data_IF_894419066646
#
_entry.id   IF_894419066646
#
_cell.length_a   1.000
_cell.length_b   1.000
_cell.length_c   1.000
_cell.angle_alpha   90.00
_cell.angle_beta   90.00
_cell.angle_gamma   90.00
#
_symmetry.space_group_name_H-M   'P 1'
#
loop_
_entity.id
_entity.type
_entity.pdbx_description
1 polymer ?
#
# COMPACT_ATOMS: atom_id res chain seq x y z
N UNK A 1 -24.19 -4.15 -1.75
CA UNK A 1 -22.51 -4.79 -1.37
C UNK A 1 -22.21 -5.24 -0.55
N UNK A 2 -21.67 -6.24 -0.54
CA UNK A 2 -21.43 -7.01 0.49
C UNK A 2 -19.89 -6.81 1.47
N UNK A 3 -19.97 -7.06 2.86
CA UNK A 3 -18.84 -7.01 3.16
C UNK A 3 -17.56 -7.83 2.72
N UNK A 4 -17.61 -8.75 2.00
CA UNK A 4 -16.66 -9.28 1.11
C UNK A 4 -16.43 -8.03 -0.38
N UNK A 5 -17.05 -7.59 -0.59
CA UNK A 5 -16.45 -6.18 -1.62
C UNK A 5 -15.80 -5.07 -1.19
N UNK A 6 -16.74 -5.03 0.11
CA UNK A 6 -15.91 -3.71 0.91
C UNK A 6 -14.48 -3.78 1.56
N UNK A 7 -13.86 -5.16 1.72
CA UNK A 7 -12.78 -6.01 2.08
C UNK A 7 -12.11 -5.77 0.78
N UNK A 8 -12.36 -6.24 -0.51
CA UNK A 8 -11.61 -6.50 -1.54
C UNK A 8 -11.36 -5.14 -1.80
N UNK A 9 -12.17 -4.56 -1.94
CA UNK A 9 -11.80 -2.61 -2.57
C UNK A 9 -11.18 -2.40 -1.53
N UNK A 10 -10.78 -2.33 -0.48
CA UNK A 10 -10.17 -1.97 0.88
C UNK A 10 -8.58 -2.72 0.12
N UNK A 11 -8.20 -4.02 0.24
CA UNK A 11 -7.25 -4.21 -0.29
C UNK A 11 -6.53 -3.99 -1.13
N UNK A 12 -7.87 -4.06 -2.38
CA UNK A 12 -7.41 -3.41 -3.80
C UNK A 12 -6.50 -2.26 -3.92
N UNK A 13 -7.35 -1.16 -2.87
CA UNK A 13 -6.72 0.11 -2.83
C UNK A 13 -5.27 0.33 -2.12
N UNK A 14 -5.58 -0.62 -1.10
CA UNK A 14 -4.13 -0.99 -0.42
C UNK A 14 -3.23 -1.14 -1.30
N UNK A 15 -3.15 -2.34 -1.99
CA UNK A 15 -2.05 -3.17 -2.94
C UNK A 15 -1.62 -2.16 -3.99
N UNK A 16 -2.80 -1.27 -4.76
CA UNK A 16 -2.36 -0.43 -5.38
C UNK A 16 -1.76 0.64 -5.25
N UNK A 17 -1.76 0.98 -4.49
CA UNK A 17 -0.99 2.46 -3.59
C UNK A 17 0.21 2.09 -3.18
N UNK A 18 0.84 0.95 -2.09
CA UNK A 18 1.69 0.31 -1.91
C UNK A 18 2.45 0.33 -2.84
N UNK A 19 2.37 -0.87 -4.43
CA UNK A 19 2.78 -1.18 -5.35
C UNK A 19 3.48 0.19 -6.12
N UNK A 20 2.42 1.35 -6.27
CA UNK A 20 3.10 2.84 -7.27
C UNK A 20 3.96 3.13 -5.67
N UNK A 21 3.78 3.00 -4.63
CA UNK A 21 4.63 4.07 -4.06
C UNK A 21 5.76 2.94 -4.21
N UNK A 22 6.16 1.94 -3.86
CA UNK A 22 7.29 1.19 -3.83
C UNK A 22 8.39 1.12 -5.11
N UNK A 23 7.01 1.22 -5.83
CA UNK A 23 8.28 2.14 -7.25
C UNK A 23 8.97 3.27 -7.42
N UNK A 24 8.40 3.99 -7.01
CA UNK A 24 8.90 5.38 -6.74
C UNK A 24 10.17 5.74 -5.63
N UNK A 25 10.06 4.78 -4.48
CA UNK A 25 11.18 3.96 -3.64
C UNK A 25 12.33 3.18 -4.08
N UNK A 26 11.98 2.12 -4.66
CA UNK A 26 12.82 0.97 -4.84
C UNK A 26 14.14 1.20 -5.65
N UNK A 27 14.89 0.25 -5.29
CA UNK A 27 16.32 0.14 -6.42
C UNK A 27 15.24 -0.56 -7.74
N UNK A 28 14.79 0.19 -8.68
CA UNK A 28 14.67 -0.46 -9.79
C UNK A 28 15.34 -0.26 -11.08
N UNK A 29 15.43 -1.55 -12.64
CA UNK A 29 16.28 -1.20 -13.45
C UNK A 29 16.15 0.58 -13.79
N UNK A 30 15.03 0.81 -14.04
CA UNK A 30 14.57 2.08 -14.49
C UNK A 30 14.48 3.65 -13.60
N UNK A 31 15.81 3.48 -12.50
CA UNK A 31 15.61 4.38 -11.33
C UNK A 31 16.42 5.35 -11.80
N UNK A 32 17.05 5.93 -12.84
CA UNK A 32 17.38 6.60 -13.54
C UNK A 32 16.47 7.86 -14.12
N UNK A 33 15.41 6.98 -15.19
CA UNK A 33 14.14 7.84 -15.81
C UNK A 33 13.11 7.79 -14.73
N UNK A 34 12.90 7.14 -13.75
CA UNK A 34 11.66 7.73 -12.70
C UNK A 34 12.41 8.73 -11.90
N UNK A 35 13.61 8.76 -11.24
CA UNK A 35 14.39 9.93 -10.95
C UNK A 35 14.30 10.91 -11.80
N UNK A 36 14.70 11.04 -12.82
CA UNK A 36 14.52 12.17 -14.19
C UNK A 36 13.06 12.89 -13.58
N UNK A 37 12.25 11.87 -14.26
CA UNK A 37 10.77 12.63 -13.90
C UNK A 37 10.20 12.82 -12.61
N UNK A 38 10.46 12.07 -11.63
CA UNK A 38 10.29 12.83 -10.13
C UNK A 38 10.22 13.81 -9.73
N UNK A 39 12.10 14.71 -10.74
CA UNK A 39 12.55 15.45 -10.49
C UNK A 39 11.89 17.14 -11.12
N UNK A 40 11.51 16.57 -12.74
CA UNK A 40 11.04 17.22 -13.51
C UNK A 40 9.44 17.88 -13.25
N UNK A 41 8.81 16.75 -12.59
CA UNK A 41 7.12 17.13 -12.06
C UNK A 41 7.28 16.37 -10.31
N UNK A 42 8.52 17.96 -9.92
CA UNK A 42 8.75 17.61 -8.26
C UNK A 42 7.07 17.84 -7.37
N UNK A 43 6.52 18.81 -7.90
CA UNK A 43 5.68 18.94 -7.00
C UNK A 43 4.29 18.11 -7.15
N UNK A 44 3.93 17.56 -8.33
CA UNK A 44 2.93 16.64 -8.47
C UNK A 44 3.51 15.08 -7.46
N UNK A 45 4.55 14.70 -7.84
CA UNK A 45 5.24 13.35 -7.07
C UNK A 45 5.31 13.94 -5.57
N UNK A 46 5.98 14.93 -5.32
CA UNK A 46 6.24 15.77 -3.98
C UNK A 46 5.03 15.49 -3.20
N UNK A 47 3.46 15.69 -3.29
CA UNK A 47 2.41 15.60 -3.10
C UNK A 47 2.09 14.14 -2.73
N UNK A 48 2.13 13.68 -4.12
CA UNK A 48 1.28 12.13 -4.84
C UNK A 48 1.98 10.85 -3.69
N UNK A 49 3.90 10.77 -3.87
CA UNK A 49 4.22 10.06 -3.44
C UNK A 49 3.50 9.82 -1.64
N UNK A 50 3.83 10.79 -0.85
CA UNK A 50 3.26 10.11 0.56
C UNK A 50 1.95 10.63 0.50
N UNK A 51 1.03 10.67 -0.26
CA UNK A 51 -0.32 10.56 -0.06
C UNK A 51 -0.30 8.96 -0.34
N UNK A 52 0.32 8.12 -1.19
CA UNK A 52 -0.13 7.03 -1.68
C UNK A 52 0.41 6.49 -0.54
N UNK A 53 1.47 6.63 0.43
CA UNK A 53 1.92 5.46 1.67
C UNK A 53 0.40 6.09 2.52
N UNK A 54 0.59 7.20 2.55
CA UNK A 54 -0.39 7.29 3.63
C UNK A 54 -1.79 6.63 3.86
N UNK A 55 -2.36 6.42 2.39
CA UNK A 55 -3.19 5.81 1.88
C UNK A 55 -3.51 4.28 1.99
N UNK A 56 -2.28 4.15 1.56
CA UNK A 56 -1.99 2.20 2.02
C UNK A 56 -1.84 2.09 3.69
N UNK A 57 -1.43 2.96 4.13
CA UNK A 57 -1.23 2.72 6.12
C UNK A 57 -2.62 2.62 6.59
N UNK A 58 -3.31 3.25 6.05
CA UNK A 58 -5.02 3.94 6.13
C UNK A 58 -5.73 2.38 6.06
N UNK A 59 -5.42 2.30 4.81
CA UNK A 59 -6.53 1.05 4.12
C UNK A 59 -6.20 -0.20 4.31
N UNK A 60 -4.95 -0.57 4.78
CA UNK A 60 -4.33 -1.92 5.16
C UNK A 60 -4.58 -1.96 6.59
N UNK A 61 -4.67 -0.69 7.59
CA UNK A 61 -4.93 -0.81 8.48
C UNK A 61 -6.70 -1.25 9.13
N UNK A 62 -7.19 -0.24 8.06
CA UNK A 62 -8.73 -0.37 8.33
C UNK A 62 -9.15 -1.93 8.20
N UNK A 63 -8.51 -2.91 7.78
CA UNK A 63 -9.03 -4.38 7.22
C UNK A 63 -8.81 -4.30 9.09
N UNK A 64 -7.95 -4.64 10.04
CA UNK A 64 -7.34 -5.27 11.10
C UNK A 64 -8.19 -4.35 12.15
N UNK A 65 -9.38 -3.35 11.90
CA UNK A 65 -10.53 -2.67 13.12
C UNK A 65 -11.50 -3.95 13.59
N UNK A 66 -11.73 -3.54 14.95
CA UNK A 66 -12.04 -4.21 15.85
C UNK A 66 -13.58 -4.04 16.63
N UNK A 67 -13.77 -2.56 15.86
CA UNK A 67 -15.39 -1.77 16.33
C UNK A 67 -16.39 -2.69 15.64
N UNK A 68 -17.59 -3.10 16.37
CA UNK A 68 -18.45 -3.35 15.86
C UNK A 68 -19.25 -2.95 14.83
N UNK A 69 -19.20 -1.57 14.08
CA UNK A 69 -19.38 -1.15 13.15
C UNK A 69 -18.74 -1.23 12.21
N UNK A 70 -17.34 -1.44 12.07
CA UNK A 70 -16.48 -1.99 11.11
C UNK A 70 -16.30 -2.71 10.49
N UNK A 71 -15.76 -2.91 9.36
CA UNK A 71 -16.01 -4.00 8.12
C UNK A 71 -14.88 -4.73 8.25
N UNK A 72 -14.28 -5.57 8.92
CA UNK A 72 -12.93 -6.18 9.10
C UNK A 72 -12.52 -7.62 8.54
N UNK A 73 -11.37 -8.07 8.21
CA UNK A 73 -11.63 -9.25 7.96
C UNK A 73 -11.37 -10.26 8.62
N UNK A 74 -11.91 -10.16 10.10
CA UNK A 74 -12.01 -11.28 10.69
C UNK A 74 -13.70 -11.55 10.35
N UNK A 75 -14.39 -10.56 10.64
CA UNK A 75 -15.57 -10.96 10.19
C UNK A 75 -16.13 -11.93 8.77
N UNK A 76 -15.33 -11.62 7.62
CA UNK A 76 -15.37 -12.61 6.66
C UNK A 76 -14.53 -13.76 6.38
N UNK A 77 -13.65 -13.70 7.30
CA UNK A 77 -12.66 -15.26 7.45
C UNK A 77 -13.09 -15.90 8.67
N UNK A 78 -13.97 -15.77 10.01
CA UNK A 78 -14.17 -15.85 10.61
C UNK A 78 -13.09 -16.08 11.95
N UNK A 79 -13.40 -16.03 13.42
CA UNK A 79 -12.43 -16.53 14.40
C UNK A 79 -11.77 -17.53 14.45
N UNK A 80 -11.89 -18.03 14.01
CA UNK A 80 -11.47 -20.09 13.98
C UNK A 80 -10.43 -20.04 12.82
N UNK A 81 -10.92 -19.44 12.01
CA UNK A 81 -10.16 -19.27 10.83
C UNK A 81 -8.65 -18.61 10.66
N UNK A 82 -8.79 -17.24 11.31
CA UNK A 82 -8.32 -16.64 12.10
C UNK A 82 -6.73 -17.02 13.04
N UNK A 83 -7.49 -17.79 13.67
CA UNK A 83 -6.58 -18.62 15.05
C UNK A 83 -5.43 -19.46 14.05
N UNK A 84 -5.79 -20.06 12.98
CA UNK A 84 -4.78 -20.53 12.47
C UNK A 84 -3.66 -19.67 11.47
N UNK A 85 -3.90 -18.68 11.68
CA UNK A 85 -2.82 -17.31 11.42
C UNK A 85 -2.82 -16.42 12.47
N UNK A 86 -2.27 -16.95 13.97
CA UNK A 86 -1.84 -15.86 14.85
C UNK A 86 -0.88 -14.92 14.37
N UNK A 87 0.11 -15.19 14.25
CA UNK A 87 1.48 -14.27 13.55
C UNK A 87 1.14 -12.79 12.60
N UNK A 88 -0.02 -12.94 11.95
CA UNK A 88 -0.78 -12.23 11.13
C UNK A 88 -1.38 -10.98 11.69
N UNK A 89 -2.74 -12.20 12.18
CA UNK A 89 -3.38 -11.08 13.39
C UNK A 89 -2.73 -10.52 14.28
N UNK A 90 -1.80 -10.92 14.99
CA UNK A 90 -1.02 -10.15 16.13
C UNK A 90 0.01 -9.29 15.32
N UNK A 91 0.26 -8.92 14.04
CA UNK A 91 1.05 -8.11 13.26
C UNK A 91 0.20 -6.54 13.01
N UNK A 92 -1.64 -7.45 12.56
CA UNK A 92 -1.85 -6.65 11.54
C UNK A 92 -2.92 -5.78 13.03
N UNK A 93 -2.58 -6.23 14.20
CA UNK A 93 -3.52 -5.90 15.57
C UNK A 93 -2.36 -4.30 15.90
N UNK A 94 -1.11 -4.87 15.81
CA UNK A 94 0.08 -3.76 16.14
C UNK A 94 0.34 -2.67 15.21
N UNK A 95 -0.16 -3.31 13.99
CA UNK A 95 -0.18 -1.99 13.11
C UNK A 95 -1.20 -1.38 12.98
N UNK A 96 -2.70 -1.82 12.92
CA UNK A 96 -3.81 -0.68 13.00
C UNK A 96 -3.62 0.01 14.33
N UNK A 97 -2.68 -0.03 15.51
CA UNK A 97 -2.45 0.94 16.60
C UNK A 97 -1.46 1.86 16.02
N UNK A 98 -0.31 1.27 15.80
CA UNK A 98 0.75 1.94 15.10
C UNK A 98 -0.02 3.32 14.16
N UNK A 99 -1.04 2.65 13.22
CA UNK A 99 -1.61 3.91 12.23
C UNK A 99 -1.88 4.78 12.91
N UNK A 100 -2.91 4.51 14.10
CA UNK A 100 -3.88 5.72 14.80
C UNK A 100 -2.79 6.79 15.18
N UNK A 101 -1.39 6.53 15.94
CA UNK A 101 -0.61 7.23 16.45
C UNK A 101 0.12 7.89 15.13
N UNK A 102 0.56 7.09 14.33
CA UNK A 102 1.10 8.10 13.13
C UNK A 102 0.50 9.11 12.25
N UNK A 103 -1.20 9.21 12.06
CA UNK A 103 -2.00 9.66 11.77
C UNK A 103 -2.58 10.46 12.25
N UNK A 104 -3.28 9.86 13.48
CA UNK A 104 -4.36 10.81 14.09
C UNK A 104 -3.33 12.06 15.10
N UNK A 105 -2.27 11.67 15.73
CA UNK A 105 -1.28 12.26 15.60
C UNK A 105 -0.36 12.69 14.96
N UNK A 106 -0.42 14.18 14.36
CA UNK A 106 0.29 14.75 13.84
C UNK A 106 1.62 15.61 14.57
N UNK A 107 2.22 14.93 15.09
CA UNK A 107 3.79 15.26 15.80
C UNK A 107 3.70 15.14 14.39
N UNK A 108 4.54 16.58 14.37
CA UNK A 108 5.45 17.22 13.29
C UNK A 108 6.59 16.92 12.93
N UNK A 109 7.27 15.66 13.51
CA UNK A 109 8.57 15.22 12.97
C UNK A 109 8.74 14.19 12.23
N UNK A 110 7.38 13.64 11.57
CA UNK A 110 8.10 12.64 10.94
C UNK A 110 8.16 13.26 9.31
N UNK A 111 8.95 14.01 9.62
CA UNK A 111 9.86 14.42 8.49
C UNK A 111 10.43 12.83 8.30
N UNK A 112 10.97 12.99 6.64
CA UNK A 112 11.31 11.58 6.30
C UNK A 112 12.38 11.19 7.22
N UNK A 113 13.01 11.41 7.91
CA UNK A 113 14.12 11.16 8.88
C UNK A 113 14.24 9.87 10.29
N UNK A 114 12.73 9.74 10.50
CA UNK A 114 12.63 9.05 11.81
C UNK A 114 11.44 8.25 11.94
N UNK A 115 11.60 7.28 10.59
CA UNK A 115 11.13 6.15 10.81
C UNK A 115 12.24 5.18 11.34
N UNK A 116 12.58 5.58 12.48
CA UNK A 116 13.50 4.78 13.36
C UNK A 116 12.60 3.88 14.03
N UNK A 117 13.23 2.64 14.04
CA UNK A 117 12.06 1.74 15.08
C UNK A 117 12.66 2.01 16.32
N UNK A 118 11.85 2.67 17.18
CA UNK A 118 11.82 2.43 18.51
C UNK A 118 11.12 0.54 18.39
N UNK A 119 11.67 -0.35 19.06
CA UNK A 119 11.57 -1.67 19.29
C UNK A 119 9.79 -2.02 18.89
N UNK A 120 9.46 -2.44 17.35
CA UNK A 120 8.44 -2.37 17.30
C UNK A 120 7.66 -2.03 15.97
N UNK A 121 8.42 -0.76 15.27
CA UNK A 121 7.90 -0.26 14.30
C UNK A 121 8.07 -1.09 12.83
N UNK A 122 7.05 -1.48 12.32
CA UNK A 122 6.88 -2.77 10.97
C UNK A 122 8.31 -1.91 9.89
N UNK A 123 8.82 -2.85 9.59
CA UNK A 123 10.11 -2.26 8.63
C UNK A 123 9.22 -2.46 7.19
N UNK A 124 9.77 -1.46 6.11
CA UNK A 124 8.70 -1.58 4.74
C UNK A 124 8.87 -3.26 4.31
N UNK A 125 9.45 -4.02 4.28
CA UNK A 125 9.31 -5.49 3.62
C UNK A 125 8.25 -6.05 4.58
N UNK A 126 8.61 -5.71 6.24
CA UNK A 126 7.50 -6.06 7.15
C UNK A 126 5.99 -5.92 6.72
N UNK A 127 5.99 -4.60 6.05
CA UNK A 127 4.54 -3.93 5.69
C UNK A 127 4.12 -4.81 4.11
N UNK A 128 5.22 -4.92 3.48
CA UNK A 128 4.82 -6.08 2.39
C UNK A 128 4.52 -7.23 2.73
N UNK A 129 5.28 -7.69 3.61
CA UNK A 129 5.09 -8.67 3.69
C UNK A 129 3.27 -9.37 4.56
N UNK A 130 2.99 -8.22 5.47
CA UNK A 130 1.82 -8.09 5.91
C UNK A 130 0.46 -7.46 4.87
N UNK A 131 0.85 -7.19 3.80
CA UNK A 131 -0.45 -7.32 3.00
C UNK A 131 -0.22 -8.25 2.01
N UNK A 132 0.95 -8.71 1.62
CA UNK A 132 0.96 -10.08 0.70
C UNK A 132 0.39 -11.31 1.59
N UNK A 133 0.35 -11.39 3.25
CA UNK A 133 -0.37 -12.31 3.46
C UNK A 133 -1.63 -12.17 3.65
N UNK A 134 -1.94 -10.89 4.31
CA UNK A 134 -3.33 -10.46 4.02
C UNK A 134 -4.52 -10.81 2.79
N UNK A 135 -3.49 -10.60 1.88
CA UNK A 135 -4.59 -10.54 0.30
C UNK A 135 -4.59 -12.36 0.19
N UNK A 136 -3.38 -13.02 0.48
CA UNK A 136 -3.60 -14.55 0.29
C UNK A 136 -4.60 -15.12 1.14
N UNK A 137 -4.55 -14.26 2.69
CA UNK A 137 -6.30 -14.87 3.57
C UNK A 137 -7.30 -14.18 2.82
N UNK A 138 -7.51 -13.40 2.41
CA UNK A 138 -8.62 -12.70 1.67
C UNK A 138 -8.87 -13.78 0.81
N UNK A 139 -7.92 -13.97 -0.16
CA UNK A 139 -8.40 -15.02 -1.75
C UNK A 139 -8.78 -16.77 -0.59
N UNK A 140 -8.04 -16.99 -0.05
CA UNK A 140 -8.87 -18.46 0.12
C UNK A 140 -9.87 -18.08 0.79
N UNK A 141 -10.22 -16.94 2.05
CA UNK A 141 -11.53 -17.14 2.34
C UNK A 141 -12.55 -16.86 0.95
N UNK A 142 -12.55 -16.12 0.33
CA UNK A 142 -13.05 -15.65 -0.82
C UNK A 142 -13.71 -17.06 -1.99
N UNK A 143 -12.39 -17.68 -2.23
CA UNK A 143 -12.47 -19.19 -2.70
C UNK A 143 -13.65 -20.03 -2.34
N UNK A 144 -13.39 -20.12 -0.79
CA UNK A 144 -14.35 -20.95 0.46
C UNK A 144 -16.06 -20.23 0.47
N UNK A 145 -15.94 -19.35 -0.16
CA UNK A 145 -17.45 -18.25 -0.04
C UNK A 145 -17.70 -18.79 -1.07
N UNK A 146 -17.33 -18.67 -2.49
CA UNK A 146 -17.65 -18.58 -3.97
C UNK A 146 -17.84 -17.05 -4.25
N UNK A 147 -17.09 -16.11 -3.63
CA UNK A 147 -16.69 -14.98 -3.62
C UNK A 147 -15.54 -14.91 -5.04
N UNK A 148 -15.52 -13.36 -5.57
CA UNK A 148 -14.68 -13.07 -5.52
C UNK A 148 -13.43 -12.65 -5.23
N UNK A 149 -12.17 -13.03 -5.64
CA UNK A 149 -10.91 -13.07 -4.82
C UNK A 149 -10.48 -11.73 -5.73
N UNK A 150 -8.92 -11.04 -5.33
CA UNK A 150 -8.48 -9.75 -5.78
C UNK A 150 -8.08 -10.06 -7.32
N UNK A 151 -8.31 -9.18 -7.98
CA UNK A 151 -7.69 -9.10 -9.45
C UNK A 151 -5.97 -9.38 -9.62
N UNK A 152 -5.49 -9.60 -10.97
CA UNK A 152 -4.38 -8.79 -10.96
C UNK A 152 -4.00 -7.75 -10.38
N UNK A 153 -2.50 -6.94 -9.88
CA UNK A 153 -2.22 -5.90 -10.08
C UNK A 153 -1.39 -5.37 -10.64
N UNK A 154 -1.81 -4.31 -11.45
CA UNK A 154 -1.07 -3.50 -12.31
C UNK A 154 -0.74 -2.20 -12.32
N UNK A 155 -0.64 -1.61 -11.00
CA UNK A 155 -0.43 -0.43 -10.82
C UNK A 155 0.60 0.06 -10.75
N UNK A 156 1.95 -0.55 -10.93
CA UNK A 156 3.30 -0.29 -10.38
C UNK A 156 3.52 -0.30 -12.17
N UNK A 157 2.93 -0.99 -12.57
CA UNK A 157 3.54 -1.58 -14.35
C UNK A 157 3.10 0.01 -15.10
N UNK A 158 1.56 0.26 -14.62
CA UNK A 158 0.92 1.41 -15.13
C UNK A 158 1.67 2.36 -14.86
N UNK A 159 2.35 2.76 -13.41
CA UNK A 159 2.71 4.34 -13.21
C UNK A 159 4.45 4.27 -13.83
N UNK A 160 4.91 2.99 -14.23
CA UNK A 160 6.28 2.70 -14.65
C UNK A 160 6.23 3.39 -16.43
N UNK A 161 4.90 2.72 -17.08
CA UNK A 161 4.83 2.94 -18.45
C UNK A 161 4.48 4.50 -18.55
N UNK A 162 3.32 5.10 -17.54
CA UNK A 162 3.47 6.78 -17.61
C UNK A 162 5.00 7.66 -17.71
N UNK A 163 6.01 6.46 -16.84
CA UNK A 163 6.64 7.41 -16.68
C UNK A 163 8.17 7.82 -17.56
N UNK A 164 8.35 6.14 -17.35
CA UNK A 164 8.45 5.99 -19.04
C UNK A 164 8.11 7.23 -20.46
N UNK A 165 6.96 7.21 -20.69
CA UNK A 165 6.88 7.49 -21.67
C UNK A 165 6.89 9.56 -21.51
N UNK A 166 6.78 9.97 -20.61
CA UNK A 166 6.90 11.34 -19.93
C UNK A 166 8.64 11.36 -20.63
N UNK A 167 9.24 10.61 -19.79
CA UNK A 167 10.71 11.19 -20.02
C UNK A 167 11.38 10.42 -21.60
N UNK A 168 10.42 10.00 -22.11
CA UNK A 168 11.20 9.23 -24.02
C UNK A 168 10.13 11.06 -24.34
N UNK A 169 8.99 11.40 -24.45
CA UNK A 169 8.58 12.34 -24.61
C UNK A 169 9.30 13.90 -24.39
N UNK A 170 9.84 13.83 -23.91
CA UNK A 170 10.16 15.23 -23.23
C UNK A 170 12.30 15.13 -24.11
N UNK A 171 12.75 13.96 -23.89
CA UNK A 171 14.49 13.45 -24.96
C UNK A 171 13.86 13.80 -26.58
N UNK A 172 12.30 13.50 -26.89
CA UNK A 172 12.35 14.28 -28.45
C UNK A 172 11.84 15.36 -28.36
N UNK A 173 11.71 16.54 -27.04
CA UNK A 173 11.56 17.99 -26.96
C UNK A 173 12.89 18.19 -27.37
N UNK A 174 13.73 18.05 -26.53
CA UNK A 174 15.64 18.51 -26.32
C UNK A 174 15.78 18.28 -27.76
N UNK A 175 15.28 16.93 -28.94
CA UNK A 175 16.08 16.58 -29.97
C UNK A 175 15.69 17.44 -31.16
N UNK A 176 15.07 18.19 -30.72
CA UNK A 176 13.93 19.19 -31.67
C UNK A 176 14.36 20.95 -31.56
N UNK A 177 15.39 21.37 -30.45
CA UNK A 177 15.65 22.43 -30.28
C UNK A 177 17.29 22.07 -30.31
N UNK A 178 17.87 21.37 -30.42
CA UNK A 178 19.58 21.27 -30.81
C UNK A 178 19.39 21.37 -32.62
#
# INVERSE_FOLDING_TARGET
MTHFDDIRNTLLHARLCYDAWWLLESRHPNREQIVSVYNRYKGFFGTVHPALFATFLVKLASVFGTRNDEISLERIVGIDQLAKFPQLWKRGRLFHKYRSKVIAHRDVDITHKTFVPESGCPTYDSLRELLDDTCQLFDLAAKRQGAQGLPPFTSADDLLSLILALDQHQNAIHALQC
#
